data_IF_118630524988
#
_entry.id   IF_118630524988
#
_cell.length_a   1.000
_cell.length_b   1.000
_cell.length_c   1.000
_cell.angle_alpha   90.00
_cell.angle_beta   90.00
_cell.angle_gamma   90.00
#
_symmetry.space_group_name_H-M   'P 1'
#
loop_
_entity.id
_entity.type
_entity.pdbx_description
1 polymer ?
#
# COMPACT_ATOMS: atom_id res chain seq x y z
N UNK A 1 -0.78 -1.92 -14.24
CA UNK A 1 -0.39 -2.74 -12.98
C UNK A 1 0.86 -2.76 -12.28
N UNK A 2 1.33 -2.35 -11.74
CA UNK A 2 2.85 -2.20 -11.57
C UNK A 2 2.72 -3.60 -10.70
N UNK A 3 4.03 -4.20 -10.73
CA UNK A 3 4.65 -5.26 -10.16
C UNK A 3 5.16 -5.27 -9.12
N UNK A 4 4.60 -6.28 -8.23
CA UNK A 4 5.00 -6.32 -6.59
C UNK A 4 6.77 -5.81 -6.77
N UNK A 5 7.18 -6.84 -7.35
CA UNK A 5 8.74 -7.45 -6.86
C UNK A 5 9.49 -5.81 -7.26
N UNK A 6 9.10 -4.59 -8.24
CA UNK A 6 10.04 -3.74 -8.29
C UNK A 6 9.99 -2.73 -6.80
N UNK A 7 8.83 -2.62 -5.92
CA UNK A 7 9.09 -2.81 -4.25
C UNK A 7 9.99 -3.54 -3.64
N UNK A 8 10.27 -4.68 -3.83
CA UNK A 8 11.40 -5.84 -3.47
C UNK A 8 12.95 -5.24 -3.76
N UNK A 9 12.94 -5.01 -5.15
CA UNK A 9 14.26 -4.47 -5.45
C UNK A 9 14.60 -3.40 -5.51
N UNK A 10 13.89 -2.11 -5.22
CA UNK A 10 14.13 -0.68 -4.54
C UNK A 10 14.59 -0.96 -3.34
N UNK A 11 13.73 -1.89 -2.27
CA UNK A 11 14.04 -2.08 -1.31
C UNK A 11 15.51 -2.58 -0.67
N UNK A 12 15.80 -3.14 -1.47
CA UNK A 12 17.16 -4.09 -1.38
C UNK A 12 18.24 -3.06 -1.95
N UNK A 13 17.79 -2.60 -3.12
CA UNK A 13 18.98 -1.27 -3.40
C UNK A 13 19.23 -0.22 -1.99
N UNK A 14 17.85 0.37 -1.45
CA UNK A 14 18.50 1.27 -0.49
C UNK A 14 19.12 0.52 0.39
N UNK A 15 18.41 -0.89 1.01
CA UNK A 15 19.88 -1.32 2.11
C UNK A 15 21.47 -1.45 1.51
N UNK A 16 21.26 -1.80 0.31
CA UNK A 16 22.87 -1.54 -0.30
C UNK A 16 23.26 0.06 -0.10
N UNK A 17 22.92 0.53 0.06
CA UNK A 17 23.41 1.63 -0.18
C UNK A 17 23.43 2.77 1.47
N UNK A 18 22.93 1.45 2.16
CA UNK A 18 22.98 2.34 3.86
C UNK A 18 21.75 3.11 4.01
N UNK A 19 21.07 2.71 3.22
CA UNK A 19 19.73 4.28 3.55
C UNK A 19 18.57 2.83 3.99
N UNK A 20 18.29 3.80 5.31
CA UNK A 20 17.25 3.41 5.85
C UNK A 20 15.55 3.48 5.71
N UNK A 21 15.37 1.70 5.05
CA UNK A 21 14.12 2.21 4.45
C UNK A 21 13.56 0.57 5.41
N UNK A 22 12.34 1.10 5.40
CA UNK A 22 11.01 -0.40 5.52
C UNK A 22 10.18 -0.60 4.27
N UNK A 23 9.95 -2.15 4.46
CA UNK A 23 9.11 -2.59 2.98
C UNK A 23 7.78 -3.43 4.14
N UNK A 24 6.72 -2.46 3.71
CA UNK A 24 4.85 -3.28 4.27
C UNK A 24 4.49 -4.19 3.38
N UNK A 25 4.15 -5.13 2.72
CA UNK A 25 3.44 -5.62 1.51
C UNK A 25 2.10 -5.93 2.70
N UNK A 26 1.25 -5.11 1.98
CA UNK A 26 0.02 -5.35 2.39
C UNK A 26 -0.92 -6.66 1.86
N UNK A 27 -2.00 -7.23 2.15
CA UNK A 27 -2.85 -8.37 1.63
C UNK A 27 -4.11 -8.02 0.66
N UNK A 28 -3.43 -6.64 -0.03
CA UNK A 28 -4.68 -6.11 -0.64
C UNK A 28 -3.75 -5.66 -2.36
N UNK A 29 -4.83 -4.68 -3.29
CA UNK A 29 -4.22 -4.25 -4.08
C UNK A 29 -3.64 -2.55 -4.11
N UNK A 30 -3.97 -2.35 -4.93
CA UNK A 30 -3.62 -0.57 -4.93
C UNK A 30 -4.53 0.13 -4.81
N UNK A 31 -6.08 -0.60 -5.13
CA UNK A 31 -7.46 0.27 -4.56
C UNK A 31 -7.36 0.22 -2.50
N UNK A 32 -7.24 -1.19 -2.49
CA UNK A 32 -7.44 -1.19 -1.04
C UNK A 32 -6.56 -0.56 0.07
N UNK A 33 -5.42 -0.81 -0.28
CA UNK A 33 -4.17 0.02 0.51
C UNK A 33 -4.62 1.85 0.67
N UNK A 34 -5.88 2.45 -0.01
CA UNK A 34 -6.32 3.70 -0.55
C UNK A 34 -8.00 3.48 0.24
N UNK A 35 -7.85 2.46 1.11
CA UNK A 35 -9.63 2.15 1.40
C UNK A 35 -10.68 2.23 0.23
N UNK A 36 -10.62 1.90 -1.14
CA UNK A 36 -11.11 1.80 -2.11
C UNK A 36 -11.26 0.63 -3.04
N UNK A 37 -12.48 0.35 -3.90
CA UNK A 37 -12.76 -0.63 -4.68
C UNK A 37 -13.27 -0.49 -5.99
N UNK A 38 -12.15 -1.13 -7.04
CA UNK A 38 -12.67 -0.15 -8.53
C UNK A 38 -13.99 -1.28 -8.78
N UNK A 39 -15.10 0.00 -9.23
CA UNK A 39 -16.52 -0.23 -10.02
C UNK A 39 -16.20 -0.03 -11.35
N UNK A 40 -16.72 -1.45 -12.02
CA UNK A 40 -16.21 -0.97 -13.46
C UNK A 40 -17.35 -1.31 -14.20
N UNK A 41 -18.99 -0.69 -13.71
CA UNK A 41 -19.72 -0.21 -14.26
C UNK A 41 -19.96 1.39 -14.22
N UNK A 42 -19.35 1.41 -12.96
CA UNK A 42 -18.77 3.13 -13.17
C UNK A 42 -17.48 3.37 -13.78
N UNK A 43 -16.55 3.14 -13.64
CA UNK A 43 -15.33 3.04 -14.82
C UNK A 43 -14.26 4.20 -13.43
N UNK A 44 -14.86 3.97 -12.42
CA UNK A 44 -13.71 4.62 -11.36
C UNK A 44 -13.92 3.90 -10.41
N UNK A 45 -12.88 4.71 -9.25
CA UNK A 45 -12.55 3.74 -7.88
C UNK A 45 -13.90 4.45 -7.15
N UNK A 46 -14.63 3.64 -5.63
CA UNK A 46 -15.47 3.43 -4.99
C UNK A 46 -15.00 3.51 -3.78
N UNK A 47 -15.35 4.01 -2.39
CA UNK A 47 -15.13 3.35 -0.89
C UNK A 47 -15.65 1.99 -1.07
N UNK A 48 -14.23 1.52 -0.43
CA UNK A 48 -14.35 0.38 0.15
C UNK A 48 -15.71 -0.32 1.23
N UNK A 49 -16.48 -1.25 1.14
CA UNK A 49 -17.10 -1.83 2.05
C UNK A 49 -16.51 -2.70 2.72
N UNK A 50 -15.40 -3.96 1.96
CA UNK A 50 -15.07 -4.88 2.46
C UNK A 50 -14.05 -5.04 3.67
N UNK A 51 -13.97 -5.79 4.28
CA UNK A 51 -13.81 -5.49 5.81
C UNK A 51 -11.94 -6.52 5.35
N UNK A 52 -11.58 -6.35 4.31
CA UNK A 52 -10.37 -6.71 4.11
C UNK A 52 -9.26 -5.31 3.53
N UNK A 53 -10.29 -4.55 2.15
CA UNK A 53 -9.34 -3.44 2.23
C UNK A 53 -9.59 -2.36 3.36
N UNK A 54 -10.44 -2.42 4.40
CA UNK A 54 -10.90 -1.23 5.42
C UNK A 54 -9.63 -1.77 6.18
N UNK A 55 -9.56 -2.83 6.57
CA UNK A 55 -8.47 -3.36 7.35
C UNK A 55 -6.76 -2.62 6.86
N UNK A 56 -6.59 -3.23 5.44
CA UNK A 56 -5.21 -3.00 5.17
C UNK A 56 -5.34 -1.09 4.71
N UNK A 57 -6.41 -0.87 4.40
CA UNK A 57 -6.46 0.71 4.16
C UNK A 57 -5.85 1.35 5.87
N UNK A 58 -6.59 0.79 6.63
CA UNK A 58 -6.22 1.42 8.22
C UNK A 58 -4.64 1.12 8.39
N UNK A 59 -4.31 0.05 7.73
CA UNK A 59 -2.82 0.15 8.31
C UNK A 59 -2.16 0.77 7.76
N UNK A 60 -2.21 0.73 6.27
CA UNK A 60 -1.49 1.78 5.64
C UNK A 60 -1.48 3.16 5.79
N UNK A 61 -2.68 3.69 6.67
CA UNK A 61 -2.73 4.68 7.19
C UNK A 61 -2.17 5.16 8.62
N UNK A 62 -1.97 4.41 9.28
CA UNK A 62 -0.93 4.06 10.59
C UNK A 62 0.70 3.99 9.95
N UNK A 63 1.09 3.42 9.30
CA UNK A 63 2.11 3.32 8.86
C UNK A 63 3.10 4.98 8.27
N UNK A 64 2.16 5.60 7.45
CA UNK A 64 2.01 6.79 7.42
C UNK A 64 2.12 7.53 8.18
N UNK A 65 1.22 7.87 8.91
CA UNK A 65 1.41 8.55 10.26
C UNK A 65 2.26 8.16 11.46
N UNK A 66 3.08 6.80 11.01
CA UNK A 66 4.19 7.18 11.78
C UNK A 66 4.99 7.37 11.17
N UNK A 67 5.23 6.92 9.86
CA UNK A 67 6.38 7.64 9.70
C UNK A 67 6.65 9.03 9.08
N UNK A 68 5.46 10.01 9.21
CA UNK A 68 5.48 11.45 9.61
C UNK A 68 5.70 11.93 11.25
N UNK A 69 6.22 11.12 12.11
CA UNK A 69 6.39 11.39 13.68
C UNK A 69 7.74 11.18 13.74
N UNK A 70 8.74 10.44 12.86
CA UNK A 70 10.01 10.52 13.01
C UNK A 70 10.73 8.93 13.84
#
# INVERSE_FOLDING_TARGET
MVACHHSRDFHAALVERHRPARLHEAGTDHAGVIMTTYAPGLGHCVPATDAGALRAGRETARLVARAALG
#
